data_IF_007186578952
#
_entry.id   IF_007186578952
#
_cell.length_a   1.000
_cell.length_b   1.000
_cell.length_c   1.000
_cell.angle_alpha   90.00
_cell.angle_beta   90.00
_cell.angle_gamma   90.00
#
_symmetry.space_group_name_H-M   'P 1'
#
loop_
_entity.id
_entity.type
_entity.pdbx_description
1 polymer ?
#
# COMPACT_ATOMS: atom_id res chain seq x y z
N UNK A 1 27.29 10.55 7.12
CA UNK A 1 26.85 9.07 6.59
C UNK A 1 28.43 8.48 6.46
N UNK A 2 28.81 6.59 6.36
CA UNK A 2 29.46 5.93 6.15
C UNK A 2 29.70 5.55 4.44
N UNK A 3 30.20 5.23 3.95
CA UNK A 3 29.83 4.45 2.21
C UNK A 3 29.10 2.93 3.06
N UNK A 4 29.26 2.87 3.78
CA UNK A 4 28.66 1.14 4.38
C UNK A 4 27.04 1.84 4.74
N UNK A 5 27.01 2.79 5.27
CA UNK A 5 25.26 2.93 5.63
C UNK A 5 24.54 3.14 4.35
N UNK A 6 25.53 3.82 3.55
CA UNK A 6 24.10 4.17 2.16
C UNK A 6 24.36 2.88 1.49
N UNK A 7 25.37 1.99 1.18
CA UNK A 7 25.41 0.74 0.69
C UNK A 7 23.84 -0.19 1.54
N UNK A 8 23.73 -0.37 2.58
CA UNK A 8 22.61 -0.89 3.49
C UNK A 8 21.56 0.10 3.18
N UNK A 9 21.57 1.28 3.14
CA UNK A 9 19.93 1.94 2.80
C UNK A 9 19.53 1.26 1.83
N UNK A 10 20.77 1.52 0.39
CA UNK A 10 20.20 1.13 -0.96
C UNK A 10 20.13 0.07 -1.14
N UNK A 11 20.75 -1.03 -0.43
CA UNK A 11 19.82 -2.58 -0.30
C UNK A 11 18.68 -2.61 0.17
N UNK A 12 18.46 -2.02 1.09
CA UNK A 12 16.83 -2.37 1.99
C UNK A 12 16.15 -1.68 0.95
N UNK A 13 16.50 -0.21 0.71
CA UNK A 13 15.28 0.54 -0.59
C UNK A 13 14.91 -0.60 -1.62
N UNK A 14 16.32 -0.82 -2.35
CA UNK A 14 16.23 -2.41 -3.44
C UNK A 14 15.09 -3.33 -3.52
N UNK A 15 15.30 -3.83 -2.05
CA UNK A 15 14.41 -5.11 -1.36
C UNK A 15 13.18 -4.43 -1.63
N UNK A 16 13.02 -3.56 -0.65
CA UNK A 16 11.40 -2.95 -0.77
C UNK A 16 10.90 -2.63 -2.21
N UNK A 17 11.71 -1.52 -3.31
CA UNK A 17 11.11 -1.46 -4.73
C UNK A 17 10.63 -2.94 -5.30
N UNK A 18 11.89 -3.97 -5.36
CA UNK A 18 11.26 -5.17 -5.47
C UNK A 18 10.17 -6.21 -5.00
N UNK A 19 9.88 -6.12 -3.74
CA UNK A 19 8.65 -6.51 -3.21
C UNK A 19 7.60 -5.97 -3.44
N UNK A 20 7.30 -4.54 -4.16
CA UNK A 20 6.62 -4.03 -4.54
C UNK A 20 6.25 -3.98 -6.11
N UNK A 21 7.43 -3.68 -6.92
CA UNK A 21 7.62 -4.84 -7.75
C UNK A 21 6.89 -6.00 -8.31
N UNK A 22 7.70 -7.08 -7.51
CA UNK A 22 6.76 -8.40 -7.50
C UNK A 22 5.24 -8.28 -7.13
N UNK A 23 4.46 -7.56 -6.22
CA UNK A 23 3.19 -7.51 -6.22
C UNK A 23 2.37 -6.87 -7.47
N UNK A 24 2.71 -6.07 -8.36
CA UNK A 24 2.47 -6.04 -9.73
C UNK A 24 2.66 -7.18 -10.58
N UNK A 25 3.52 -7.88 -10.35
CA UNK A 25 3.94 -8.72 -11.62
C UNK A 25 3.03 -10.13 -10.93
N UNK A 26 2.49 -10.68 -9.70
CA UNK A 26 1.99 -11.16 -9.31
C UNK A 26 0.19 -11.18 -9.99
N UNK A 27 0.20 -9.83 -9.95
CA UNK A 27 -1.61 -9.79 -9.87
C UNK A 27 -1.50 -9.67 -11.51
N UNK A 28 -0.82 -9.09 -12.10
CA UNK A 28 -0.76 -9.45 -13.77
C UNK A 28 -0.97 -11.08 -13.87
N UNK A 29 -0.07 -11.71 -13.09
CA UNK A 29 0.35 -12.56 -13.85
C UNK A 29 -0.72 -14.27 -13.66
N UNK A 30 -1.49 -13.92 -11.92
CA UNK A 30 -2.64 -14.63 -11.73
C UNK A 30 -4.06 -13.88 -12.56
N UNK A 31 -4.34 -12.58 -12.24
CA UNK A 31 -5.79 -12.22 -12.74
C UNK A 31 -5.83 -11.80 -13.87
N UNK A 32 -4.51 -11.92 -14.43
CA UNK A 32 -4.54 -10.95 -16.34
C UNK A 32 -5.19 -9.92 -16.51
N UNK A 33 -4.85 -8.88 -15.10
CA UNK A 33 -5.23 -7.58 -14.63
C UNK A 33 -4.02 -6.54 -14.28
N UNK A 34 -4.29 -5.06 -15.20
CA UNK A 34 -3.12 -4.24 -14.84
C UNK A 34 -3.81 -3.32 -13.70
N UNK A 35 -3.30 -4.29 -12.48
CA UNK A 35 -4.17 -3.33 -11.38
C UNK A 35 -2.78 -2.34 -10.70
N UNK A 36 -2.52 -1.11 -11.71
CA UNK A 36 -1.79 -0.26 -11.13
C UNK A 36 -2.19 -0.04 -9.52
N UNK A 37 -3.58 0.17 -9.23
CA UNK A 37 -3.28 0.62 -8.02
C UNK A 37 -3.37 -0.05 -6.23
N UNK A 38 -2.45 -1.19 -6.93
CA UNK A 38 -1.96 -2.03 -6.12
C UNK A 38 -0.89 -1.29 -4.78
N UNK A 39 -0.25 -0.03 -5.29
CA UNK A 39 0.30 0.82 -4.66
C UNK A 39 -0.29 1.33 -3.53
N UNK A 40 -1.66 1.99 -4.08
CA UNK A 40 -2.94 2.40 -3.00
C UNK A 40 -3.26 1.39 -2.03
N UNK A 41 -2.85 0.11 -1.89
CA UNK A 41 -3.60 -1.02 -0.94
C UNK A 41 -2.45 -1.19 0.20
N UNK A 42 -0.90 -0.80 -0.47
CA UNK A 42 -0.07 -0.69 0.16
C UNK A 42 0.33 0.09 1.53
N UNK A 43 -0.52 1.59 0.15
CA UNK A 43 -0.11 2.74 1.04
C UNK A 43 -1.42 2.88 1.99
N UNK A 44 -2.50 2.44 2.20
CA UNK A 44 -3.55 1.69 2.93
C UNK A 44 -3.15 1.34 3.65
N UNK A 45 -2.31 0.46 3.76
CA UNK A 45 -2.19 -0.43 5.07
C UNK A 45 -0.98 0.37 6.29
N UNK A 46 0.17 1.55 5.66
CA UNK A 46 1.10 2.04 6.02
C UNK A 46 0.33 2.93 7.01
N UNK A 47 -0.89 3.63 5.97
CA UNK A 47 -1.32 4.76 6.99
C UNK A 47 -2.53 4.07 8.22
N UNK A 48 -2.81 2.75 7.97
CA UNK A 48 -3.87 2.23 8.95
C UNK A 48 -2.84 2.30 10.51
N UNK A 49 -1.35 1.18 9.82
CA UNK A 49 -0.57 1.28 10.59
C UNK A 49 -0.14 2.42 11.73
N UNK A 50 0.03 3.39 10.95
CA UNK A 50 0.33 4.58 11.08
C UNK A 50 -0.59 5.67 12.16
N UNK A 51 -2.24 5.20 11.91
CA UNK A 51 -3.21 5.74 12.90
C UNK A 51 -2.98 4.92 14.55
N UNK A 52 -3.04 3.53 14.01
CA UNK A 52 -3.17 2.38 15.31
C UNK A 52 -2.19 2.85 15.58
N UNK A 53 -0.72 3.28 16.10
CA UNK A 53 0.25 3.42 16.83
C UNK A 53 0.35 4.66 17.08
N UNK A 54 0.04 5.62 16.07
CA UNK A 54 0.62 7.37 16.42
C UNK A 54 -0.90 7.72 17.06
N UNK A 55 -1.78 7.59 16.58
CA UNK A 55 -3.11 7.64 17.42
C UNK A 55 -3.86 7.04 18.49
N UNK A 56 -4.00 5.92 18.38
CA UNK A 56 -4.46 5.08 19.22
C UNK A 56 -3.60 4.43 20.20
N UNK A 57 -2.05 4.60 20.12
CA UNK A 57 -1.07 3.87 21.08
C UNK A 57 -1.33 2.45 21.06
N UNK A 58 -1.68 2.04 20.21
CA UNK A 58 -1.42 0.39 19.93
C UNK A 58 -0.46 -0.17 19.61
N UNK A 59 0.29 -1.55 20.41
CA UNK A 59 1.92 -1.97 20.38
C UNK A 59 1.86 -2.22 18.84
N UNK A 60 3.28 -1.57 18.09
CA UNK A 60 3.43 -1.66 16.88
C UNK A 60 3.41 -3.22 16.27
N UNK A 61 3.56 -4.09 16.82
CA UNK A 61 3.36 -5.82 16.66
C UNK A 61 2.37 -6.14 16.09
N UNK A 62 0.88 -5.39 16.84
CA UNK A 62 -0.56 -5.98 16.90
C UNK A 62 -1.07 -5.34 16.18
N UNK A 63 -0.08 -3.70 15.92
CA UNK A 63 -0.81 -2.83 14.77
C UNK A 63 -0.39 -3.67 13.36
N UNK A 64 0.53 -4.09 13.39
CA UNK A 64 0.94 -4.78 11.85
C UNK A 64 -0.07 -5.94 11.30
N UNK A 65 -0.42 -6.77 11.57
CA UNK A 65 -1.62 -7.97 11.39
C UNK A 65 -2.90 -7.13 11.36
N UNK A 66 -3.56 -6.18 12.26
CA UNK A 66 -4.50 -5.50 11.91
C UNK A 66 -4.56 -4.46 10.84
N UNK A 67 -3.64 -4.06 10.58
CA UNK A 67 -3.24 -2.96 9.32
C UNK A 67 -3.45 -3.86 7.92
N UNK A 68 -2.81 -4.98 8.14
CA UNK A 68 -2.72 -6.13 7.35
C UNK A 68 -4.66 -6.82 6.60
N UNK A 69 -5.21 -7.30 8.05
CA UNK A 69 -6.21 -7.33 8.02
C UNK A 69 -7.67 -6.07 7.50
N UNK A 70 -7.07 -5.24 7.81
CA UNK A 70 -8.02 -3.88 7.52
C UNK A 70 -7.35 -3.26 5.99
N UNK A 71 -6.16 -3.75 5.53
CA UNK A 71 -6.43 -2.94 3.86
C UNK A 71 -6.89 -4.41 3.38
N UNK A 72 -7.02 -5.72 3.46
CA UNK A 72 -7.26 -6.32 2.85
C UNK A 72 -9.39 -7.35 3.11
N UNK A 73 -9.44 -5.99 4.42
CA UNK A 73 -10.99 -5.96 3.76
C UNK A 73 -11.57 -4.78 2.79
N UNK A 74 -10.52 -4.15 3.30
CA UNK A 74 -10.72 -2.71 1.85
C UNK A 74 -10.50 -3.03 0.67
N UNK A 75 -9.68 -4.16 0.25
CA UNK A 75 -9.53 -5.20 -0.79
C UNK A 75 -10.28 -5.52 -1.38
N UNK A 76 -10.99 -6.94 -0.40
CA UNK A 76 -12.61 -7.61 -0.50
C UNK A 76 -13.55 -6.71 -0.88
N UNK A 77 -13.74 -5.44 -0.35
CA UNK A 77 -14.51 -4.53 -0.56
C UNK A 77 -14.88 -4.43 -2.31
N UNK A 78 -13.28 -3.53 -2.32
CA UNK A 78 -12.94 -3.25 -3.48
C UNK A 78 -13.06 -3.95 -4.93
N UNK A 79 -12.93 -5.10 -4.17
CA UNK A 79 -12.61 -6.18 -5.62
C UNK A 79 -14.09 -6.91 -5.59
N UNK A 80 -14.87 -6.40 -4.73
CA UNK A 80 -16.47 -6.98 -4.68
C UNK A 80 -17.51 -6.00 -5.76
N UNK A 81 -16.92 -5.01 -5.34
CA UNK A 81 -17.86 -3.81 -5.78
C UNK A 81 -17.60 -3.11 -7.49
N UNK A 82 -16.34 -2.99 -7.47
CA UNK A 82 -15.51 -2.87 -8.74
C UNK A 82 -15.14 -3.68 -9.57
N UNK A 83 -13.97 -4.26 -9.06
CA UNK A 83 -13.29 -5.26 -9.88
C UNK A 83 -13.86 -6.12 -10.75
N UNK A 84 -14.81 -6.38 -10.14
CA UNK A 84 -15.40 -7.83 -10.82
C UNK A 84 -16.41 -7.42 -12.18
N UNK A 85 -16.99 -6.22 -12.36
CA UNK A 85 -17.43 -5.40 -13.07
C UNK A 85 -16.51 -5.35 -14.35
N UNK A 86 -14.96 -4.97 -14.02
CA UNK A 86 -14.27 -4.77 -15.51
C UNK A 86 -13.60 -6.08 -15.46
N UNK A 87 -13.68 -6.62 -15.16
CA UNK A 87 -12.29 -8.35 -15.72
C UNK A 87 -13.26 -8.68 -17.00
N UNK A 88 -14.64 -8.21 -17.78
CA UNK A 88 -15.38 -8.47 -18.76
C UNK A 88 -14.68 -7.29 -19.98
N UNK A 89 -13.74 -6.41 -19.55
CA UNK A 89 -13.83 -5.33 -20.08
C UNK A 89 -12.03 -5.03 -20.85
N UNK A 90 -12.19 -4.31 -21.63
CA UNK A 90 -11.07 -3.86 -22.55
C UNK A 90 -9.62 -3.89 -21.68
N UNK A 91 -8.79 -4.15 -21.73
CA UNK A 91 -7.13 -4.04 -21.03
C UNK A 91 -6.58 -2.25 -20.72
N UNK A 92 -7.24 -1.91 -21.85
CA UNK A 92 -7.40 -0.21 -21.78
C UNK A 92 -8.42 0.34 -20.97
N UNK A 93 -9.34 -0.14 -20.66
CA UNK A 93 -10.79 -0.25 -19.25
C UNK A 93 -10.13 -0.04 -18.11
N UNK A 94 -9.59 -1.11 -18.24
CA UNK A 94 -8.76 -1.52 -16.71
C UNK A 94 -7.75 -0.95 -15.94
N UNK A 95 -6.53 -0.57 -17.42
CA UNK A 95 -5.57 0.58 -16.92
C UNK A 95 -5.91 1.64 -16.56
N UNK A 96 -7.29 2.48 -17.40
CA UNK A 96 -7.67 3.73 -17.05
C UNK A 96 -8.65 4.05 -15.16
N UNK A 97 -9.54 2.35 -14.95
CA UNK A 97 -9.97 2.31 -14.11
C UNK A 97 -8.95 2.43 -12.84
N UNK A 98 -7.76 1.73 -13.37
CA UNK A 98 -7.02 1.62 -11.84
C UNK A 98 -6.02 3.09 -11.89
N UNK A 99 -5.98 3.64 -12.96
CA UNK A 99 -5.66 5.02 -12.57
C UNK A 99 -6.41 6.16 -12.15
N UNK A 100 -7.48 5.72 -12.44
CA UNK A 100 -8.51 6.65 -11.67
C UNK A 100 -8.63 6.55 -10.11
N UNK A 101 -8.72 4.77 -9.84
CA UNK A 101 -8.68 4.51 -8.62
C UNK A 101 -7.51 5.20 -7.56
N UNK A 102 -6.55 5.08 -8.49
CA UNK A 102 -5.21 5.55 -7.98
C UNK A 102 -5.24 7.40 -7.23
N UNK A 103 -5.82 7.74 -8.12
CA UNK A 103 -6.28 9.05 -7.67
C UNK A 103 -7.09 9.75 -6.73
N UNK A 104 -8.61 8.89 -7.36
CA UNK A 104 -9.23 8.70 -6.17
C UNK A 104 -8.74 8.47 -4.43
N UNK A 105 -8.06 7.36 -4.54
CA UNK A 105 -7.22 6.87 -3.30
C UNK A 105 -6.66 8.32 -2.29
N UNK A 106 -5.03 8.63 -3.61
CA UNK A 106 -4.89 9.49 -3.44
C UNK A 106 -5.27 10.90 -2.74
N UNK A 107 -6.27 11.25 -3.38
CA UNK A 107 -6.93 12.38 -3.03
C UNK A 107 -7.52 12.14 -1.58
N UNK A 108 -8.49 10.56 -1.71
CA UNK A 108 -9.09 10.45 -0.48
C UNK A 108 -8.35 10.32 1.27
N UNK A 109 -6.89 9.63 0.57
CA UNK A 109 -6.17 9.63 1.58
C UNK A 109 -4.96 11.33 2.22
N UNK A 110 -4.91 11.68 1.00
CA UNK A 110 -4.03 13.33 1.18
C UNK A 110 -5.67 14.10 2.28
N UNK A 111 -6.73 14.19 1.58
CA UNK A 111 -7.58 14.97 2.41
C UNK A 111 -7.69 14.51 4.05
N UNK A 112 -7.63 13.05 4.02
CA UNK A 112 -8.26 12.61 5.77
C UNK A 112 -7.05 13.02 6.51
N UNK A 113 -5.66 12.31 5.77
CA UNK A 113 -4.57 12.46 6.50
C UNK A 113 -3.44 13.74 6.78
N UNK A 114 -3.79 14.36 5.41
CA UNK A 114 -2.98 15.78 5.08
C UNK A 114 -1.86 15.23 4.05
N UNK A 115 -1.27 16.22 3.39
CA UNK A 115 -0.15 16.32 2.53
C UNK A 115 1.52 16.05 3.03
N UNK A 116 1.44 15.53 4.31
CA UNK A 116 2.78 15.27 5.08
C UNK A 116 2.66 14.58 5.17
N UNK A 117 3.55 13.35 5.23
CA UNK A 117 4.23 11.68 4.64
C UNK A 117 4.62 11.98 6.58
N UNK A 118 3.46 11.03 7.21
CA UNK A 118 3.08 10.18 8.38
C UNK A 118 4.64 9.05 8.71
N UNK A 119 5.26 9.12 9.54
CA UNK A 119 6.13 8.64 10.06
C UNK A 119 5.88 7.33 11.35
N UNK A 120 5.84 6.14 11.58
CA UNK A 120 5.25 5.19 12.51
C UNK A 120 5.87 6.02 13.65
N UNK A 121 5.63 6.17 14.61
CA UNK A 121 6.67 6.00 16.12
C UNK A 121 7.26 4.51 16.40
N UNK A 122 7.81 4.48 16.20
CA UNK A 122 9.12 3.16 16.34
C UNK A 122 9.25 2.92 18.20
N UNK A 123 8.84 1.95 18.76
CA UNK A 123 9.11 1.94 19.71
C UNK A 123 10.45 1.30 20.34
N UNK A 124 10.92 1.76 21.52
CA UNK A 124 12.56 2.38 21.86
C UNK A 124 13.51 1.37 21.35
N UNK A 125 12.91 -0.08 21.08
CA UNK A 125 13.83 -1.61 20.56
C UNK A 125 13.86 -1.24 19.84
N UNK A 126 13.40 -0.80 18.41
CA UNK A 126 13.21 -0.72 17.17
C UNK A 126 13.26 0.57 16.44
N UNK A 127 14.25 1.43 17.11
CA UNK A 127 14.75 2.68 16.62
C UNK A 127 16.44 2.45 17.08
#
# INVERSE_FOLDING_TARGET
MTLLTILFDGVAYGMLLFVLACGLAVTLGLMNFVNLAHGAFAMAGGYICAVLVNRIGWPFFAALPMAFAASAVIGAVLERSLYRHLYHRSHLDQVLFSIGLVFMAVTATDYVMGSSQTFIKLPDYLQ
#
